data_IF_841002789667
#
_entry.id   IF_841002789667
#
_cell.length_a   1.000
_cell.length_b   1.000
_cell.length_c   1.000
_cell.angle_alpha   90.00
_cell.angle_beta   90.00
_cell.angle_gamma   90.00
#
_symmetry.space_group_name_H-M   'P 1'
#
loop_
_entity.id
_entity.type
_entity.pdbx_description
1 polymer ?
#
# COMPACT_ATOMS: atom_id res chain seq x y z
N UNK A 1 28.58 -18.85 -1.13
CA UNK A 1 29.46 -17.74 -0.29
C UNK A 1 28.95 -16.46 0.03
N UNK A 2 28.18 -16.53 1.08
CA UNK A 2 27.50 -15.71 1.85
C UNK A 2 28.34 -14.40 2.28
N UNK A 3 27.76 -13.04 2.61
CA UNK A 3 28.38 -11.87 2.29
C UNK A 3 28.48 -11.71 3.74
N UNK A 4 29.97 -11.28 4.47
CA UNK A 4 30.28 -11.14 5.65
C UNK A 4 29.53 -10.01 6.73
N UNK A 5 28.81 -9.41 6.17
CA UNK A 5 28.72 -8.01 6.82
C UNK A 5 27.41 -7.85 7.90
N UNK A 6 26.66 -8.40 7.86
CA UNK A 6 25.16 -8.13 8.70
C UNK A 6 25.59 -8.76 10.54
N UNK A 7 26.80 -9.47 10.32
CA UNK A 7 26.76 -10.15 12.12
C UNK A 7 27.32 -9.21 13.16
N UNK A 8 28.31 -8.33 12.74
CA UNK A 8 29.02 -7.41 13.38
C UNK A 8 27.86 -6.12 13.81
N UNK A 9 26.98 -5.74 13.22
CA UNK A 9 26.23 -4.59 14.12
C UNK A 9 25.70 -4.61 15.01
N UNK A 10 25.49 -5.81 14.98
CA UNK A 10 24.83 -6.60 16.00
C UNK A 10 25.56 -6.55 17.65
N UNK A 11 26.63 -6.83 17.28
CA UNK A 11 27.87 -7.14 18.80
C UNK A 11 28.79 -5.53 19.04
N UNK A 12 28.64 -4.94 17.72
CA UNK A 12 28.78 -2.96 18.35
C UNK A 12 27.98 -2.61 19.28
N UNK A 13 26.70 -2.66 18.73
CA UNK A 13 25.63 -2.26 19.90
C UNK A 13 25.53 -2.85 21.09
N UNK A 14 25.78 -4.09 21.35
CA UNK A 14 25.52 -4.76 22.63
C UNK A 14 26.74 -4.64 23.38
N UNK A 15 28.07 -4.23 23.21
CA UNK A 15 29.28 -3.64 23.47
C UNK A 15 29.26 -2.13 23.60
N UNK A 16 28.27 -1.30 22.65
CA UNK A 16 27.96 0.33 23.31
C UNK A 16 27.04 0.26 24.68
N UNK A 17 25.92 -1.03 24.18
CA UNK A 17 24.97 -0.63 25.81
C UNK A 17 25.60 -0.66 26.86
N UNK A 18 26.21 -2.06 26.56
CA UNK A 18 27.40 -2.38 28.36
C UNK A 18 28.27 -0.95 28.63
N UNK A 19 29.05 -0.17 27.85
CA UNK A 19 29.49 0.76 28.31
C UNK A 19 28.98 1.43 28.62
N UNK A 20 27.52 2.17 28.57
CA UNK A 20 27.11 3.17 28.40
C UNK A 20 26.12 2.82 30.29
N UNK A 21 25.75 1.32 29.73
CA UNK A 21 25.53 0.80 31.71
C UNK A 21 26.11 0.89 32.96
N UNK A 22 27.74 0.57 32.10
CA UNK A 22 28.80 0.64 33.02
C UNK A 22 28.98 2.48 33.97
N UNK A 23 28.79 3.23 32.73
CA UNK A 23 28.80 4.62 32.96
C UNK A 23 27.99 5.16 33.66
N UNK A 24 26.57 5.04 33.58
CA UNK A 24 25.43 5.32 34.15
C UNK A 24 25.39 5.30 35.99
N UNK A 25 25.96 3.56 36.18
CA UNK A 25 26.23 3.15 37.05
C UNK A 25 27.15 3.75 38.28
N UNK A 26 28.39 3.98 38.03
CA UNK A 26 29.29 4.87 38.46
C UNK A 26 29.69 5.86 38.84
N UNK A 27 28.07 7.07 38.17
CA UNK A 27 27.61 8.12 39.06
C UNK A 27 26.66 8.38 39.67
N UNK A 28 26.26 7.14 39.87
CA UNK A 28 24.81 7.02 40.93
C UNK A 28 25.57 7.01 42.38
N UNK A 29 25.07 7.81 43.58
CA UNK A 29 25.53 7.89 45.18
C UNK A 29 25.12 6.72 45.66
N UNK A 30 24.27 6.43 45.50
CA UNK A 30 23.38 5.26 45.82
C UNK A 30 23.06 3.65 45.21
N UNK A 31 23.89 2.46 45.07
CA UNK A 31 24.08 1.82 44.20
C UNK A 31 22.74 0.51 44.73
N UNK A 32 22.97 0.83 46.17
CA UNK A 32 21.76 -0.45 46.86
C UNK A 32 20.07 -0.11 45.83
N UNK A 33 19.80 -1.34 45.52
CA UNK A 33 18.17 -1.40 45.28
C UNK A 33 18.27 -0.29 43.54
N UNK A 34 19.00 -0.41 43.03
CA UNK A 34 18.69 0.63 41.35
C UNK A 34 18.94 -0.66 40.62
N UNK A 35 17.72 -0.91 39.26
CA UNK A 35 17.52 -1.96 38.30
C UNK A 35 17.26 -1.44 37.20
N UNK A 36 18.40 -1.65 36.17
CA UNK A 36 18.31 -0.84 34.90
C UNK A 36 16.98 -1.75 33.99
N UNK A 37 15.92 -1.19 33.74
CA UNK A 37 14.49 -2.20 33.33
C UNK A 37 15.06 -1.49 31.69
N UNK A 38 14.80 -2.65 30.97
CA UNK A 38 14.95 -2.18 29.50
C UNK A 38 13.79 -1.95 29.26
N UNK A 39 13.43 -0.70 28.52
CA UNK A 39 12.06 0.06 27.53
C UNK A 39 11.56 -1.51 27.12
N UNK A 40 11.06 -2.03 27.36
CA UNK A 40 10.25 -3.21 26.30
C UNK A 40 9.18 -2.70 25.39
N UNK A 41 9.62 -1.81 24.60
CA UNK A 41 8.69 -0.90 24.00
C UNK A 41 8.60 -1.60 22.08
N UNK A 42 7.81 -2.48 22.07
CA UNK A 42 7.05 -3.04 20.77
C UNK A 42 6.83 -1.77 19.79
N UNK A 43 8.30 -1.60 19.33
CA UNK A 43 7.98 -0.41 17.53
C UNK A 43 7.86 -1.23 16.47
N UNK A 44 7.04 -2.44 16.91
CA UNK A 44 6.84 -3.37 15.07
C UNK A 44 5.63 -2.74 14.81
N UNK A 45 4.76 -1.66 14.90
CA UNK A 45 3.28 -1.12 14.42
C UNK A 45 3.67 0.27 13.46
N UNK A 46 5.72 0.57 14.35
CA UNK A 46 6.11 1.64 13.29
C UNK A 46 7.35 1.13 12.74
N UNK A 47 7.55 0.13 12.78
CA UNK A 47 8.46 -0.38 12.06
C UNK A 47 8.04 -0.21 10.47
N UNK A 48 9.28 0.54 9.87
CA UNK A 48 8.99 0.50 8.10
C UNK A 48 8.93 -0.75 7.37
N UNK A 49 7.63 -1.54 7.65
CA UNK A 49 7.50 -2.82 7.15
C UNK A 49 8.29 -2.65 5.35
N UNK A 50 9.80 -3.75 5.95
CA UNK A 50 10.49 -3.84 4.74
C UNK A 50 9.02 -4.40 3.48
N UNK A 51 8.60 -3.68 2.58
CA UNK A 51 7.13 -3.73 1.84
C UNK A 51 7.63 -5.06 1.16
N UNK A 52 6.65 -6.13 1.59
CA UNK A 52 7.22 -7.28 0.45
C UNK A 52 7.06 -6.63 -0.80
N UNK A 53 7.79 -6.62 -2.20
CA UNK A 53 7.72 -6.07 -2.84
C UNK A 53 7.03 -7.04 -4.02
N UNK A 54 6.45 -7.99 -3.64
CA UNK A 54 4.88 -8.98 -3.85
C UNK A 54 3.79 -8.76 -3.29
N UNK A 55 3.46 -8.17 -2.32
CA UNK A 55 2.12 -7.78 -1.82
C UNK A 55 1.52 -6.94 -2.63
N UNK A 56 2.50 -5.56 -3.36
CA UNK A 56 1.77 -3.84 -3.71
C UNK A 56 2.31 -4.41 -5.45
N UNK A 57 2.68 -5.12 -5.97
CA UNK A 57 3.29 -5.66 -7.53
C UNK A 57 1.96 -4.59 -8.35
N UNK A 58 0.86 -4.57 -7.56
CA UNK A 58 -0.18 -3.92 -8.70
C UNK A 58 -0.74 -2.36 -8.30
N UNK A 59 0.43 -1.99 -7.53
CA UNK A 59 0.64 -0.50 -6.98
C UNK A 59 1.82 0.06 -7.58
N UNK A 60 1.60 1.09 -8.00
CA UNK A 60 2.89 2.47 -8.85
C UNK A 60 2.61 3.46 -8.08
N UNK A 61 3.32 4.24 -8.05
CA UNK A 61 3.21 5.66 -7.94
C UNK A 61 3.65 6.60 -9.26
N UNK A 62 2.26 7.28 -9.63
CA UNK A 62 2.79 8.38 -10.34
C UNK A 62 3.30 9.76 -9.53
N UNK A 63 4.50 10.66 -10.84
CA UNK A 63 4.93 11.58 -9.77
C UNK A 63 5.97 12.08 -11.03
N UNK A 64 5.77 13.64 -10.11
CA UNK A 64 6.51 15.08 -10.66
C UNK A 64 5.22 15.18 -12.34
N UNK A 65 4.39 15.15 -11.56
CA UNK A 65 3.13 15.87 -12.78
C UNK A 65 2.76 17.39 -12.14
N UNK A 66 2.48 18.17 -12.95
CA UNK A 66 1.77 19.71 -12.58
C UNK A 66 0.66 19.57 -11.45
N UNK A 67 0.94 20.40 -10.76
CA UNK A 67 0.19 20.49 -9.03
C UNK A 67 -2.14 21.20 -10.12
N UNK A 68 -2.19 21.35 -11.11
CA UNK A 68 -3.55 21.38 -11.96
C UNK A 68 -3.59 20.02 -12.38
N UNK A 69 -2.93 18.91 -12.50
CA UNK A 69 -3.62 18.05 -12.62
C UNK A 69 -4.65 17.65 -11.75
N UNK A 70 -5.69 16.97 -12.16
CA UNK A 70 -6.82 16.16 -11.49
C UNK A 70 -6.90 14.80 -11.99
N UNK A 71 -7.76 14.17 -11.48
CA UNK A 71 -8.05 12.61 -11.22
C UNK A 71 -7.78 12.33 -12.02
N UNK A 72 -9.07 12.99 -13.88
CA UNK A 72 -9.37 12.82 -15.09
C UNK A 72 -8.03 12.76 -16.09
N UNK A 73 -7.20 13.83 -15.66
CA UNK A 73 -5.87 13.88 -16.48
C UNK A 73 -5.04 12.75 -16.06
N UNK A 74 -4.58 11.78 -15.30
CA UNK A 74 -4.37 10.87 -14.78
C UNK A 74 -5.07 9.56 -14.84
N UNK A 75 -6.03 9.33 -15.01
CA UNK A 75 -6.90 8.56 -15.82
C UNK A 75 -6.95 8.30 -16.98
N UNK A 76 -6.85 9.43 -18.08
CA UNK A 76 -6.87 9.14 -19.55
C UNK A 76 -5.23 9.09 -19.71
N UNK A 77 -4.32 9.74 -18.92
CA UNK A 77 -2.62 9.33 -19.11
C UNK A 77 -2.54 7.54 -19.37
N UNK A 78 -3.56 6.91 -18.26
CA UNK A 78 -3.69 5.56 -18.47
C UNK A 78 -4.57 3.97 -18.81
N UNK A 79 -5.21 5.27 -19.43
CA UNK A 79 -6.58 4.68 -20.42
C UNK A 79 -6.02 2.69 -20.79
N UNK A 80 -4.49 3.37 -21.90
CA UNK A 80 -4.03 2.06 -22.53
C UNK A 80 -3.47 0.55 -21.58
N UNK A 81 -3.18 1.20 -20.20
CA UNK A 81 -2.77 0.56 -19.21
C UNK A 81 -3.43 0.19 -18.42
N UNK A 82 -4.75 0.40 -18.07
CA UNK A 82 -5.60 0.47 -17.39
C UNK A 82 -7.18 -1.00 -17.68
N UNK A 83 -6.15 -1.83 -18.41
CA UNK A 83 -6.95 -3.04 -18.40
C UNK A 83 -8.01 -4.04 -17.15
N UNK A 84 -8.92 -3.66 -17.30
CA UNK A 84 -9.67 -4.49 -15.97
C UNK A 84 -9.61 -3.22 -14.90
N UNK A 85 -9.45 -1.82 -15.04
CA UNK A 85 -9.62 -0.61 -14.30
C UNK A 85 -8.18 -0.55 -13.79
N UNK A 86 -8.37 0.74 -13.36
CA UNK A 86 -7.22 1.64 -12.67
C UNK A 86 -8.02 2.48 -11.50
N UNK A 87 -7.75 2.46 -9.95
CA UNK A 87 -7.89 4.05 -8.81
C UNK A 87 -6.84 4.45 -8.79
N UNK A 88 -7.10 5.91 -8.41
CA UNK A 88 -6.20 6.65 -7.92
C UNK A 88 -6.19 7.52 -6.74
N UNK A 89 -4.86 7.24 -6.15
CA UNK A 89 -5.67 7.72 -4.72
C UNK A 89 -4.21 9.07 -4.37
N UNK A 90 -4.31 9.86 -4.37
CA UNK A 90 -3.59 11.57 -4.28
C UNK A 90 -2.55 11.31 -2.80
N UNK A 91 -1.65 11.24 -3.01
CA UNK A 91 -0.20 11.98 -1.77
C UNK A 91 -0.05 13.15 -1.74
N UNK A 92 0.02 14.00 -2.48
CA UNK A 92 0.12 15.51 -2.89
C UNK A 92 0.18 15.55 -4.00
N UNK A 93 0.02 17.51 -4.44
CA UNK A 93 -0.84 17.69 -5.67
C UNK A 93 0.51 17.67 -7.16
N UNK A 94 1.17 16.32 -6.40
CA UNK A 94 2.53 15.97 -7.76
C UNK A 94 2.47 14.93 -7.44
N UNK A 95 2.06 14.37 -6.14
CA UNK A 95 2.39 12.47 -6.37
C UNK A 95 1.02 11.96 -6.24
N UNK A 96 0.76 10.68 -6.87
CA UNK A 96 -0.27 10.18 -6.49
C UNK A 96 0.26 8.43 -6.63
N UNK A 97 -0.76 7.47 -5.70
CA UNK A 97 -0.97 5.96 -6.02
C UNK A 97 -1.74 5.51 -7.23
N UNK A 98 -1.73 5.02 -7.91
CA UNK A 98 -2.30 4.36 -8.92
C UNK A 98 -2.00 2.66 -8.80
N UNK A 99 -3.35 1.96 -8.59
CA UNK A 99 -3.67 0.74 -7.87
C UNK A 99 -4.83 0.16 -9.01
N UNK A 100 -3.55 -0.92 -9.68
CA UNK A 100 -4.60 -1.83 -10.84
C UNK A 100 -5.20 -2.83 -10.32
N UNK A 101 -6.36 -3.53 -11.36
CA UNK A 101 -6.63 -4.44 -11.33
C UNK A 101 -5.47 -5.75 -11.15
N UNK A 102 -4.59 -5.87 -11.47
CA UNK A 102 -3.35 -7.14 -11.75
C UNK A 102 -1.91 -6.26 -11.69
N UNK A 103 -1.25 -6.61 -11.25
CA UNK A 103 0.46 -6.72 -11.36
C UNK A 103 1.29 -6.51 -12.72
N UNK A 104 0.24 -7.10 -13.69
CA UNK A 104 0.88 -7.29 -15.09
C UNK A 104 0.88 -5.87 -15.52
N UNK A 105 -0.49 -5.35 -15.29
CA UNK A 105 -1.14 -4.16 -15.73
C UNK A 105 -0.53 -2.68 -15.34
N UNK A 106 0.01 -2.93 -14.07
CA UNK A 106 0.81 -2.17 -13.46
C UNK A 106 2.10 -2.06 -13.84
N UNK A 107 2.53 -3.64 -14.09
CA UNK A 107 4.13 -3.08 -14.68
C UNK A 107 4.30 -2.82 -16.12
N UNK A 108 2.64 -3.01 -17.04
CA UNK A 108 3.29 -2.08 -18.19
C UNK A 108 2.84 -1.04 -18.16
N UNK A 109 1.80 -0.59 -17.39
CA UNK A 109 1.74 0.93 -16.81
C UNK A 109 3.15 1.67 -16.56
N UNK A 110 4.10 1.21 -15.97
CA UNK A 110 5.76 1.29 -15.61
C UNK A 110 6.73 1.80 -17.03
N UNK A 111 5.80 1.38 -17.92
CA UNK A 111 6.27 1.26 -19.42
C UNK A 111 5.83 3.06 -19.76
N UNK A 112 5.10 3.52 -19.55
CA UNK A 112 4.32 4.68 -20.19
C UNK A 112 5.40 5.87 -20.38
N UNK A 113 5.45 6.47 -21.43
CA UNK A 113 6.07 7.40 -21.87
C UNK A 113 5.34 8.54 -21.94
N UNK A 114 5.17 9.36 -20.94
CA UNK A 114 4.05 10.81 -20.71
C UNK A 114 5.08 12.14 -20.77
N UNK A 115 4.86 13.19 -21.24
CA UNK A 115 5.64 14.31 -21.20
C UNK A 115 5.87 14.57 -19.96
N UNK A 116 4.94 14.59 -18.87
CA UNK A 116 4.16 15.94 -17.78
C UNK A 116 4.30 14.72 -16.76
N UNK A 117 4.30 14.01 -16.54
CA UNK A 117 4.11 12.69 -15.49
C UNK A 117 5.13 11.43 -15.37
N UNK A 118 5.82 11.02 -14.57
CA UNK A 118 6.43 9.64 -14.55
C UNK A 118 6.17 8.76 -13.58
N UNK A 119 6.58 7.29 -13.75
CA UNK A 119 6.12 6.42 -12.68
C UNK A 119 6.56 5.78 -12.12
N UNK A 120 6.93 5.04 -11.05
CA UNK A 120 7.99 4.14 -10.40
C UNK A 120 7.18 3.04 -9.86
N UNK A 121 7.75 2.17 -9.59
CA UNK A 121 7.30 0.52 -8.48
C UNK A 121 7.15 1.46 -6.74
N UNK A 122 6.31 1.11 -6.28
CA UNK A 122 6.41 1.15 -4.94
C UNK A 122 7.53 1.18 -3.86
N UNK A 123 8.66 0.30 -4.31
CA UNK A 123 9.35 -0.07 -3.50
C UNK A 123 10.56 1.09 -3.85
N UNK A 124 10.43 1.73 -4.55
CA UNK A 124 11.44 3.07 -5.11
C UNK A 124 10.65 4.69 -5.28
N UNK A 125 9.29 3.96 -4.83
CA UNK A 125 8.41 5.44 -4.31
C UNK A 125 9.21 6.61 -3.11
N UNK A 126 8.26 7.87 -3.17
CA UNK A 126 8.45 9.01 -1.80
C UNK A 126 8.35 7.66 -0.64
N UNK A 127 8.71 8.64 0.38
CA UNK A 127 8.41 8.09 1.50
C UNK A 127 7.01 8.67 1.70
N UNK A 128 6.60 9.52 1.27
CA UNK A 128 5.32 9.94 1.43
C UNK A 128 3.97 8.71 1.25
N UNK A 129 4.68 8.15 -0.25
CA UNK A 129 3.65 7.54 -1.11
C UNK A 129 4.11 6.28 0.02
N UNK A 130 5.33 5.53 0.15
CA UNK A 130 5.29 4.52 0.61
C UNK A 130 4.67 4.11 1.99
N UNK A 131 4.61 5.68 2.84
CA UNK A 131 3.87 5.71 4.32
C UNK A 131 2.69 5.90 4.02
N UNK A 132 2.14 6.34 3.08
CA UNK A 132 0.65 6.11 2.64
C UNK A 132 0.10 4.93 2.04
N UNK A 133 0.78 4.11 1.24
CA UNK A 133 0.34 3.19 0.97
C UNK A 133 0.67 1.62 2.06
N UNK A 134 1.50 1.78 3.54
CA UNK A 134 1.99 1.00 3.85
C UNK A 134 1.05 1.34 5.60
N UNK A 135 0.28 2.57 5.53
CA UNK A 135 -0.33 2.94 6.49
C UNK A 135 -1.81 1.35 6.77
N UNK A 136 -1.12 0.32 7.63
CA UNK A 136 -1.54 -0.73 8.00
C UNK A 136 -2.56 -0.55 8.63
N UNK A 137 -4.07 -0.48 8.56
CA UNK A 137 -4.93 -0.87 9.51
C UNK A 137 -5.28 -2.42 10.35
N UNK A 138 -3.83 -2.80 10.82
CA UNK A 138 -3.83 -3.90 11.31
C UNK A 138 -3.28 -4.93 9.96
N UNK A 139 -3.08 -6.10 10.24
CA UNK A 139 -3.29 -7.14 9.74
C UNK A 139 -2.96 -7.63 7.62
N UNK A 140 -4.28 -6.59 7.60
CA UNK A 140 -4.58 -6.40 6.27
C UNK A 140 -4.30 -5.06 5.17
N UNK A 141 -3.89 -5.40 4.11
CA UNK A 141 -3.80 -3.93 3.20
C UNK A 141 -4.68 -2.87 3.68
N UNK A 142 -4.69 -1.59 3.33
CA UNK A 142 -5.44 -0.56 3.62
C UNK A 142 -6.34 -1.31 2.48
N UNK A 143 -7.76 -0.91 2.93
CA UNK A 143 -9.11 -1.07 1.93
C UNK A 143 -8.79 0.10 0.49
N UNK A 144 -8.44 0.97 0.88
CA UNK A 144 -8.12 1.96 -0.44
C UNK A 144 -6.94 0.81 -1.33
N UNK A 145 -6.21 0.01 -0.95
CA UNK A 145 -5.21 -0.37 -2.04
C UNK A 145 -5.78 -1.75 -2.44
N UNK A 146 -6.67 -2.08 -2.39
CA UNK A 146 -7.02 -3.66 -2.59
C UNK A 146 -7.59 -3.10 -4.50
N UNK A 147 -6.62 -4.37 -4.85
CA UNK A 147 -6.86 -4.22 -6.69
C UNK A 147 -8.21 -3.84 -7.18
N UNK A 148 -8.10 -3.29 -7.80
CA UNK A 148 -9.57 -2.84 -8.61
C UNK A 148 -9.83 -4.07 -8.94
N UNK A 149 -11.54 -4.58 -8.34
CA UNK A 149 -11.93 -5.31 -9.52
C UNK A 149 -13.37 -5.31 -10.01
N UNK A 150 -13.23 -5.86 -10.65
CA UNK A 150 -14.50 -5.06 -12.33
C UNK A 150 -15.75 -5.48 -11.71
N UNK A 151 -16.66 -4.05 -11.54
CA UNK A 151 -17.82 -4.25 -11.33
C UNK A 151 -18.57 -5.52 -11.94
N UNK A 152 -19.52 -6.72 -11.09
CA UNK A 152 -20.01 -7.47 -11.93
C UNK A 152 -21.04 -7.34 -12.81
N UNK A 153 -20.69 -7.43 -13.94
CA UNK A 153 -22.15 -7.26 -15.03
C UNK A 153 -23.10 -7.98 -14.60
N UNK A 154 -24.16 -6.52 -14.22
CA UNK A 154 -25.04 -6.51 -13.83
C UNK A 154 -25.97 -6.70 -14.95
N UNK A 155 -26.66 -8.10 -15.26
CA UNK A 155 -27.32 -8.29 -16.49
C UNK A 155 -29.08 -7.14 -16.00
N UNK A 156 -29.56 -6.40 -16.77
CA UNK A 156 -31.18 -5.79 -16.62
C UNK A 156 -32.18 -6.85 -15.92
N UNK A 157 -31.85 -7.53 -16.84
CA UNK A 157 -33.04 -9.17 -17.11
C UNK A 157 -32.99 -10.19 -15.65
N UNK A 158 -31.81 -10.06 -15.04
CA UNK A 158 -31.87 -10.60 -13.96
C UNK A 158 -31.89 -9.58 -12.86
N UNK A 159 -31.59 -8.10 -12.83
CA UNK A 159 -31.84 -7.19 -12.03
C UNK A 159 -33.17 -6.96 -11.50
N UNK A 160 -34.26 -6.94 -13.30
CA UNK A 160 -35.50 -6.88 -13.11
C UNK A 160 -36.19 -8.50 -12.73
N UNK A 161 -36.10 -9.31 -12.94
CA UNK A 161 -36.75 -10.54 -12.58
C UNK A 161 -36.25 -10.78 -10.87
N UNK A 162 -35.39 -10.54 -10.34
CA UNK A 162 -34.96 -9.92 -9.08
C UNK A 162 -36.19 -9.42 -8.32
N UNK A 163 -36.24 -7.89 -8.77
CA UNK A 163 -37.26 -6.83 -8.06
C UNK A 163 -38.21 -7.70 -8.42
N UNK A 164 -38.89 -7.83 -9.80
CA UNK A 164 -39.90 -8.69 -9.83
C UNK A 164 -40.74 -10.05 -8.73
N UNK A 165 -39.60 -10.67 -8.75
CA UNK A 165 -39.71 -11.47 -7.69
C UNK A 165 -40.09 -11.41 -6.11
N UNK A 166 -39.32 -10.48 -5.67
CA UNK A 166 -39.34 -9.67 -4.35
C UNK A 166 -40.37 -8.83 -4.21
N UNK A 167 -41.11 -8.22 -5.27
CA UNK A 167 -42.51 -7.77 -5.64
C UNK A 167 -43.80 -8.26 -5.57
N UNK A 168 -42.75 -9.41 -5.75
CA UNK A 168 -44.15 -10.51 -5.98
C UNK A 168 -44.98 -10.28 -7.01
N UNK A 169 -44.59 -9.52 -8.35
CA UNK A 169 -45.10 -9.45 -9.82
C UNK A 169 -45.17 -10.94 -10.49
N UNK A 170 -46.21 -11.74 -10.66
CA UNK A 170 -46.25 -12.59 -11.61
C UNK A 170 -45.84 -11.95 -13.75
N UNK A 171 -44.98 -12.06 -14.45
CA UNK A 171 -45.22 -11.77 -15.50
C UNK A 171 -45.68 -12.90 -15.97
N UNK A 172 -47.32 -12.82 -16.27
CA UNK A 172 -48.12 -13.67 -16.65
C UNK A 172 -47.08 -14.46 -17.99
N UNK A 173 -47.74 -16.04 -17.48
CA UNK A 173 -47.77 -16.84 -18.92
C UNK A 173 -48.19 -16.32 -19.88
N UNK A 174 -47.68 -16.26 -21.03
CA UNK A 174 -47.88 -16.14 -22.27
C UNK A 174 -48.46 -17.67 -22.67
N UNK A 175 -49.63 -17.52 -22.77
CA UNK A 175 -50.13 -18.67 -23.36
C UNK A 175 -50.46 -18.70 -24.62
N UNK A 176 -49.32 -19.79 -25.11
CA UNK A 176 -49.59 -20.12 -26.17
C UNK A 176 -50.47 -20.78 -27.26
N UNK A 177 -51.44 -20.31 -27.75
CA UNK A 177 -52.44 -20.66 -28.67
C UNK A 177 -51.63 -21.63 -29.88
#
# INVERSE_FOLDING_TARGET
>A
MASPCDANLTEDIKTLITKLTDEISAGLKETDGVVLEYAHNDYSPFETVLMNTTEFGHVIEIYGFPAVFKTDDLIDAFTDYSAGGMKITWVDDTHALAIFSSETAAHHALSINHPLLKTRTLSQASQQSKAKAGQRAGNAPPEFIQPVKERPKTDSAVARRMVTRALGIQTGRVKRY
#
